data_IF_450280541792
#
_entry.id   IF_450280541792
#
_cell.length_a   1.000
_cell.length_b   1.000
_cell.length_c   1.000
_cell.angle_alpha   90.00
_cell.angle_beta   90.00
_cell.angle_gamma   90.00
#
_symmetry.space_group_name_H-M   'P 1'
#
loop_
_entity.id
_entity.type
_entity.pdbx_description
1 polymer ?
#
# COMPACT_ATOMS: atom_id res chain seq x y z
N UNK A 1 8.02 -10.82 -13.01
CA UNK A 1 7.03 -9.68 -13.14
C UNK A 1 6.09 -10.32 -14.63
N UNK A 2 4.97 -11.32 -14.59
CA UNK A 2 3.84 -11.31 -14.96
C UNK A 2 2.32 -11.14 -14.73
N UNK A 3 2.30 -9.60 -14.87
CA UNK A 3 1.33 -9.05 -13.82
C UNK A 3 0.37 -8.22 -15.17
N UNK A 4 1.20 -7.66 -16.04
CA UNK A 4 0.75 -6.48 -17.02
C UNK A 4 0.25 -6.83 -18.66
N UNK A 5 -0.11 -8.44 -18.63
CA UNK A 5 -0.61 -8.73 -19.91
C UNK A 5 -2.17 -9.27 -20.19
N UNK A 6 -3.04 -9.09 -19.04
CA UNK A 6 -4.08 -9.09 -18.57
C UNK A 6 -5.05 -8.15 -18.55
N UNK A 7 -5.12 -6.92 -18.64
CA UNK A 7 -5.28 -6.04 -17.48
C UNK A 7 -6.64 -6.01 -16.26
N UNK A 8 -6.04 -7.38 -15.80
CA UNK A 8 -6.80 -7.48 -14.65
C UNK A 8 -6.83 -6.50 -13.44
N UNK A 9 -8.04 -5.86 -13.10
CA UNK A 9 -7.99 -5.48 -12.09
C UNK A 9 -7.27 -5.41 -10.74
N UNK A 10 -6.61 -5.88 -10.50
CA UNK A 10 -5.58 -6.60 -9.00
C UNK A 10 -4.66 -5.64 -8.60
N UNK A 11 -4.79 -5.35 -7.17
CA UNK A 11 -4.29 -4.40 -6.20
C UNK A 11 -2.40 -5.14 -6.20
N UNK A 12 -1.57 -4.67 -6.40
CA UNK A 12 -0.33 -5.12 -6.39
C UNK A 12 -0.02 -4.70 -4.57
N UNK A 13 0.19 -5.69 -4.12
CA UNK A 13 1.16 -5.32 -2.59
C UNK A 13 2.52 -6.03 -2.79
N UNK A 14 3.26 -5.40 -1.89
CA UNK A 14 4.93 -5.01 -1.72
C UNK A 14 5.18 -4.90 -0.56
N UNK A 15 6.41 -5.20 -0.55
CA UNK A 15 6.68 -4.85 0.99
C UNK A 15 6.36 -3.01 1.39
N UNK A 16 6.29 -2.30 0.74
CA UNK A 16 6.02 -0.87 1.05
C UNK A 16 5.01 -1.14 1.80
N UNK A 17 3.54 -1.29 0.95
CA UNK A 17 2.23 -1.61 1.10
C UNK A 17 2.13 -2.69 2.69
N UNK A 18 3.02 -3.77 2.62
CA UNK A 18 2.72 -4.22 4.18
C UNK A 18 3.18 -3.55 5.25
N UNK A 19 4.75 -2.77 4.96
CA UNK A 19 5.20 -1.91 6.21
C UNK A 19 3.93 -0.30 6.20
N UNK A 20 3.69 0.14 5.14
CA UNK A 20 2.64 0.96 5.59
C UNK A 20 1.30 0.46 6.36
N UNK A 21 0.93 -0.45 5.96
CA UNK A 21 -0.36 -0.72 6.61
C UNK A 21 -0.39 -1.31 7.82
N UNK A 22 1.16 -1.90 8.74
CA UNK A 22 1.31 -2.23 9.62
C UNK A 22 1.63 -1.47 10.55
N UNK A 23 2.35 -0.30 10.40
CA UNK A 23 3.05 0.79 10.79
C UNK A 23 1.72 1.52 11.45
N UNK A 24 0.51 1.79 10.55
CA UNK A 24 -0.78 2.57 10.86
C UNK A 24 -1.58 1.57 11.47
N UNK A 25 -1.55 0.20 11.97
CA UNK A 25 -2.64 -0.38 12.12
C UNK A 25 -3.19 -0.96 11.37
N UNK A 26 -3.46 -0.77 10.16
CA UNK A 26 -4.67 -1.36 9.29
C UNK A 26 -4.60 -2.68 9.22
N UNK A 27 -3.28 -3.71 9.61
CA UNK A 27 -3.74 -4.88 9.12
C UNK A 27 -2.98 -5.78 10.30
N UNK A 28 -2.98 -6.62 10.57
CA UNK A 28 -2.27 -7.38 11.25
C UNK A 28 -1.01 -7.83 11.11
N UNK A 29 -0.23 -8.31 12.05
CA UNK A 29 1.68 -8.24 11.38
C UNK A 29 1.51 -9.56 10.60
N UNK A 30 0.80 -10.51 11.01
CA UNK A 30 0.78 -12.07 9.87
C UNK A 30 -0.47 -12.07 8.82
N UNK A 31 -0.84 -10.66 8.29
CA UNK A 31 -1.78 -10.32 7.35
C UNK A 31 -1.59 -10.92 5.90
N UNK A 32 -2.21 -11.95 5.40
CA UNK A 32 -1.68 -12.80 4.08
C UNK A 32 -1.76 -11.91 2.62
N UNK A 33 -1.01 -12.11 2.00
CA UNK A 33 -0.92 -11.23 0.54
C UNK A 33 -2.36 -10.91 0.34
N UNK A 34 -3.04 -11.84 0.15
CA UNK A 34 -4.72 -12.00 -0.80
C UNK A 34 -5.61 -11.00 0.67
N UNK A 35 -5.29 -11.03 2.03
CA UNK A 35 -5.93 -10.58 2.68
C UNK A 35 -5.77 -8.61 2.41
N UNK A 36 -4.32 -8.83 2.36
CA UNK A 36 -4.28 -7.16 2.07
C UNK A 36 -4.29 -6.52 0.31
N UNK A 37 -4.61 -7.56 -0.44
CA UNK A 37 -5.19 -7.22 -1.55
C UNK A 37 -6.34 -6.89 -2.07
N UNK A 38 -7.38 -7.88 -1.37
CA UNK A 38 -8.83 -7.58 -1.23
C UNK A 38 -9.50 -6.37 -0.22
N UNK A 39 -8.05 -5.65 0.74
CA UNK A 39 -8.76 -4.63 1.32
C UNK A 39 -8.55 -3.09 0.32
N UNK A 40 -7.51 -3.26 -0.40
CA UNK A 40 -7.52 -2.17 -1.63
C UNK A 40 -9.06 -2.44 -2.36
N UNK A 41 -9.43 -3.81 -3.29
CA UNK A 41 -9.91 -4.16 -3.85
C UNK A 41 -11.71 -4.20 -3.85
N UNK A 42 -11.63 -3.97 -2.28
CA UNK A 42 -12.76 -4.12 -1.53
C UNK A 42 -13.23 -2.43 -1.42
N UNK A 43 -12.33 -1.14 -1.10
CA UNK A 43 -12.92 -0.05 -0.48
C UNK A 43 -12.26 0.99 -2.00
N UNK A 44 -12.05 0.57 -3.20
CA UNK A 44 -11.56 1.52 -4.36
C UNK A 44 -12.11 0.63 -5.19
N UNK A 45 -12.85 2.05 -5.91
CA UNK A 45 -13.61 1.63 -7.57
C UNK A 45 -12.31 0.69 -8.15
N UNK A 46 -13.23 -0.64 -8.93
CA UNK A 46 -12.50 -1.35 -9.99
C UNK A 46 -12.00 -1.13 -10.72
N UNK A 47 -10.78 -0.01 -10.98
CA UNK A 47 -9.86 0.33 -12.33
C UNK A 47 -8.78 0.06 -11.48
N UNK A 48 -8.01 -0.20 -12.82
CA UNK A 48 -6.51 -0.53 -12.68
C UNK A 48 -5.82 0.77 -12.81
N UNK A 49 -6.55 1.83 -13.09
CA UNK A 49 -5.11 3.37 -13.24
C UNK A 49 -5.38 3.44 -11.83
N UNK A 50 -6.26 3.44 -10.83
CA UNK A 50 -6.55 3.71 -9.72
C UNK A 50 -5.71 2.62 -8.44
N UNK A 51 -5.65 1.32 -9.10
CA UNK A 51 -4.93 0.76 -8.50
C UNK A 51 -3.77 0.79 -8.68
N UNK A 52 -2.95 1.43 -9.95
CA UNK A 52 -1.65 1.66 -10.09
C UNK A 52 -1.17 2.86 -9.11
N UNK A 53 -2.09 4.27 -8.98
CA UNK A 53 -1.76 5.26 -8.67
C UNK A 53 -1.52 5.32 -7.13
N UNK A 54 -2.84 4.57 -6.38
CA UNK A 54 -1.94 4.24 -4.68
C UNK A 54 -0.91 3.26 -4.87
N UNK A 55 -0.71 2.43 -5.39
CA UNK A 55 0.16 1.33 -5.47
C UNK A 55 1.52 2.43 -5.49
N UNK A 56 1.78 3.60 -6.56
CA UNK A 56 2.67 4.32 -6.62
C UNK A 56 3.07 5.15 -5.29
N UNK A 57 1.91 6.13 -4.98
CA UNK A 57 2.04 6.63 -3.64
C UNK A 57 2.10 6.15 -2.63
N UNK A 58 2.13 4.78 -2.57
CA UNK A 58 2.49 4.48 -1.18
C UNK A 58 3.75 3.63 -0.98
N UNK A 59 4.38 3.37 -2.87
CA UNK A 59 5.88 3.17 -2.55
C UNK A 59 6.61 4.93 -2.75
N UNK A 60 6.07 5.52 -3.12
CA UNK A 60 6.76 6.85 -3.04
C UNK A 60 6.69 7.39 -1.54
N UNK A 61 5.92 7.28 -0.51
CA UNK A 61 5.65 7.42 0.99
C UNK A 61 6.62 6.61 1.82
N UNK A 62 6.59 5.31 0.95
CA UNK A 62 7.66 4.40 1.86
C UNK A 62 8.65 4.37 1.45
N UNK A 63 9.67 5.23 0.24
CA UNK A 63 10.83 5.56 0.25
C UNK A 63 10.95 7.33 1.02
N UNK A 64 10.94 7.54 0.84
CA UNK A 64 10.47 9.33 1.47
C UNK A 64 10.45 9.06 2.52
N UNK A 65 9.32 9.14 3.33
CA UNK A 65 8.87 9.03 4.74
C UNK A 65 8.84 8.14 5.59
N UNK A 66 8.42 7.06 4.85
CA UNK A 66 8.10 5.64 5.43
C UNK A 66 9.41 4.39 5.06
N UNK A 67 10.56 5.21 5.37
CA UNK A 67 11.67 4.56 4.91
C UNK A 67 11.68 3.09 6.43
N UNK A 68 12.61 1.89 5.83
CA UNK A 68 12.61 0.30 6.77
C UNK A 68 13.44 1.26 7.95
N UNK A 69 14.46 1.72 7.61
CA UNK A 69 15.40 2.52 8.43
C UNK A 69 15.42 3.89 8.47
N UNK A 70 15.27 4.46 9.59
CA UNK A 70 15.13 6.01 10.11
C UNK A 70 14.07 6.95 9.42
N UNK A 71 12.83 6.28 9.67
CA UNK A 71 11.60 6.94 9.01
C UNK A 71 11.53 8.50 9.52
N UNK A 72 11.03 9.78 8.59
CA UNK A 72 10.84 10.46 8.88
C UNK A 72 9.37 10.81 8.96
N UNK A 73 9.12 9.72 10.07
CA UNK A 73 7.62 9.99 10.91
C UNK A 73 6.93 11.63 10.48
N UNK A 74 7.55 12.27 11.34
CA UNK A 74 7.19 13.59 12.12
C UNK A 74 6.79 14.17 10.73
N UNK A 75 7.17 14.18 9.34
CA UNK A 75 6.52 14.66 8.44
C UNK A 75 5.72 13.75 7.78
N UNK A 76 5.13 12.34 8.33
CA UNK A 76 4.14 11.63 7.47
C UNK A 76 2.86 12.27 7.51
N UNK A 77 2.07 12.69 6.47
CA UNK A 77 0.78 13.03 6.28
C UNK A 77 -0.26 12.63 6.75
N UNK A 78 -0.20 11.44 7.64
CA UNK A 78 -1.01 10.71 8.20
C UNK A 78 -0.86 10.93 9.01
N UNK A 79 -0.08 11.53 10.09
CA UNK A 79 -0.07 11.41 11.38
C UNK A 79 -0.95 12.38 12.27
N UNK A 80 -1.75 13.88 11.47
CA UNK A 80 -2.60 14.54 11.86
C UNK A 80 -3.92 14.18 12.18
N UNK A 81 -4.30 12.63 11.48
CA UNK A 81 -5.68 11.89 11.01
C UNK A 81 -5.96 10.63 12.31
N UNK A 82 -4.92 10.95 13.84
CA UNK A 82 -5.46 10.00 14.75
C UNK A 82 -6.17 10.88 15.46
#
# INVERSE_FOLDING_TARGET
IILYACYKPIFVVDAYTRRFLSRHRLIEEDASYTHIQKLFMNNLPDDVAIYNEYHALIVQLGKELCSKTNPRSDNCPLNEME
#
